data_IF_579573813519
#
_entry.id   IF_579573813519
#
_cell.length_a   1.000
_cell.length_b   1.000
_cell.length_c   1.000
_cell.angle_alpha   90.00
_cell.angle_beta   90.00
_cell.angle_gamma   90.00
#
_symmetry.space_group_name_H-M   'P 1'
#
loop_
_entity.id
_entity.type
_entity.pdbx_description
1 polymer ?
#
# COMPACT_ATOMS: atom_id res chain seq x y z
N UNK A 1 -2.75 -16.16 -24.28
CA UNK A 1 -1.87 -15.17 -24.81
C UNK A 1 -1.73 -14.94 -23.57
N UNK A 2 -0.41 -15.18 -23.03
CA UNK A 2 -0.24 -14.81 -21.37
C UNK A 2 0.22 -13.22 -21.19
N UNK A 3 -0.63 -13.01 -20.08
CA UNK A 3 -0.30 -11.71 -19.78
C UNK A 3 1.29 -11.98 -18.92
N UNK A 4 2.12 -11.22 -19.71
CA UNK A 4 3.52 -11.03 -19.21
C UNK A 4 3.19 -9.68 -17.94
N UNK A 5 2.67 -9.94 -16.77
CA UNK A 5 2.78 -8.71 -16.34
C UNK A 5 4.08 -9.00 -15.39
N UNK A 6 4.82 -8.26 -15.63
CA UNK A 6 6.44 -7.58 -14.81
C UNK A 6 5.98 -7.46 -13.52
N UNK A 7 4.84 -7.19 -12.41
CA UNK A 7 4.57 -7.50 -11.19
C UNK A 7 4.74 -8.75 -10.66
N UNK A 8 4.52 -8.89 -9.43
CA UNK A 8 4.92 -10.28 -8.98
C UNK A 8 4.61 -9.71 -7.26
N UNK A 9 3.82 -10.96 -6.50
CA UNK A 9 3.76 -10.73 -5.47
C UNK A 9 3.44 -9.54 -4.63
N UNK A 10 4.41 -9.31 -3.54
CA UNK A 10 4.52 -7.68 -2.97
C UNK A 10 4.32 -6.25 -4.09
N UNK A 11 4.66 -6.69 -5.43
CA UNK A 11 4.24 -5.49 -5.97
C UNK A 11 2.61 -4.99 -6.33
N UNK A 12 1.95 -6.03 -6.07
CA UNK A 12 0.09 -5.58 -6.51
C UNK A 12 -0.17 -4.99 -5.33
N UNK A 13 1.03 -5.47 -4.05
CA UNK A 13 0.14 -4.15 -2.70
C UNK A 13 0.74 -2.43 -2.53
N UNK A 14 1.55 -2.05 -3.92
CA UNK A 14 2.17 -1.26 -3.79
C UNK A 14 1.02 -0.42 -4.66
N UNK A 15 0.11 -0.93 -5.56
CA UNK A 15 -1.03 -0.07 -5.60
C UNK A 15 -2.25 0.19 -5.38
N UNK A 16 -1.83 -0.25 -3.19
CA UNK A 16 -2.60 0.35 -2.38
C UNK A 16 -2.59 1.51 -2.15
N UNK A 17 -3.97 2.55 -2.32
CA UNK A 17 -4.20 3.93 -1.60
C UNK A 17 -3.86 3.64 -0.17
N UNK A 18 -4.95 2.87 0.79
CA UNK A 18 -4.64 3.01 2.25
C UNK A 18 -4.19 1.33 2.42
N UNK A 19 -4.24 0.81 3.34
CA UNK A 19 -3.62 -0.18 3.66
C UNK A 19 -4.07 -0.71 5.32
N UNK A 20 -5.01 -1.74 5.79
CA UNK A 20 -4.87 -2.10 7.29
C UNK A 20 -3.51 -2.11 7.74
N UNK A 21 -4.26 -1.72 9.10
CA UNK A 21 -2.88 -1.69 10.42
C UNK A 21 -2.15 -2.99 10.34
N UNK A 22 -3.03 -4.20 10.41
CA UNK A 22 -2.53 -5.16 9.81
C UNK A 22 -1.66 -6.09 8.85
N UNK A 23 -2.29 -5.45 7.47
CA UNK A 23 -1.38 -5.28 6.80
C UNK A 23 -0.06 -4.57 6.40
N UNK A 24 -0.05 -3.30 6.90
CA UNK A 24 0.85 -2.29 6.73
C UNK A 24 1.99 -3.22 7.52
N UNK A 25 1.52 -3.45 9.09
CA UNK A 25 2.80 -4.30 9.84
C UNK A 25 3.33 -5.60 8.72
N UNK A 26 2.71 -6.38 8.21
CA UNK A 26 3.07 -7.51 7.54
C UNK A 26 4.22 -6.97 6.25
N UNK A 27 4.05 -6.10 5.50
CA UNK A 27 4.62 -5.00 4.53
C UNK A 27 5.87 -4.78 4.99
N UNK A 28 6.01 -3.55 6.05
CA UNK A 28 7.12 -3.69 6.95
C UNK A 28 8.37 -4.68 7.11
N UNK A 29 7.42 -5.62 7.53
CA UNK A 29 8.70 -7.09 7.27
C UNK A 29 8.90 -7.87 6.09
N UNK A 30 8.64 -7.18 4.77
CA UNK A 30 8.36 -8.02 3.81
C UNK A 30 7.71 -9.20 3.63
N UNK A 31 6.60 -8.95 4.77
CA UNK A 31 5.82 -10.51 4.58
C UNK A 31 4.48 -10.12 3.60
N UNK A 32 4.19 -11.10 3.00
CA UNK A 32 2.91 -10.46 1.88
C UNK A 32 2.01 -10.89 2.98
N UNK A 33 0.94 -10.22 3.07
CA UNK A 33 -0.23 -10.15 3.50
C UNK A 33 -1.38 -11.33 2.96
N UNK A 34 -0.81 -12.15 2.22
CA UNK A 34 -1.98 -12.91 1.49
C UNK A 34 -1.61 -14.37 2.05
N UNK A 35 -0.43 -14.55 2.44
CA UNK A 35 0.26 -16.03 2.46
C UNK A 35 0.57 -15.77 4.57
N UNK A 36 0.10 -14.75 5.32
CA UNK A 36 0.10 -14.92 6.20
C UNK A 36 -1.12 -14.53 6.82
N UNK A 37 -1.63 -15.06 8.13
CA UNK A 37 -2.36 -14.28 8.94
C UNK A 37 -2.12 -14.48 10.61
N UNK A 38 -3.42 -13.66 11.41
CA UNK A 38 -3.39 -13.94 12.91
C UNK A 38 -4.24 -14.78 12.83
N UNK A 39 -3.48 -15.21 14.15
CA UNK A 39 -5.04 -16.64 14.08
C UNK A 39 -5.54 -16.04 15.19
N UNK A 40 -5.31 -15.17 15.69
CA UNK A 40 -6.95 -13.83 17.12
C UNK A 40 -6.70 -12.56 16.42
N UNK A 41 -7.30 -12.05 14.95
CA UNK A 41 -7.34 -11.33 14.04
C UNK A 41 -7.91 -10.31 15.17
N UNK A 42 -8.51 -10.20 16.31
CA UNK A 42 -9.22 -9.51 17.25
C UNK A 42 -7.81 -9.45 18.31
N UNK A 43 -6.85 -9.55 18.41
CA UNK A 43 -5.80 -9.60 19.47
C UNK A 43 -4.18 -10.36 18.94
N UNK A 44 -3.85 -8.70 17.82
CA UNK A 44 -2.78 -8.96 17.13
C UNK A 44 -1.75 -8.96 17.70
N UNK A 45 -1.65 -8.08 19.61
CA UNK A 45 -0.10 -8.23 20.20
C UNK A 45 -0.11 -9.77 20.94
N UNK A 46 -1.38 -10.94 21.01
CA UNK A 46 -0.94 -12.00 21.46
C UNK A 46 -1.00 -13.21 20.79
N UNK A 47 -1.61 -12.70 19.41
CA UNK A 47 -1.42 -13.35 17.87
C UNK A 47 -0.51 -14.41 17.83
N UNK A 48 -0.46 -15.97 17.12
CA UNK A 48 0.25 -16.13 16.65
C UNK A 48 0.17 -15.69 15.19
N UNK A 49 1.21 -16.02 14.25
CA UNK A 49 1.16 -15.57 12.87
C UNK A 49 1.60 -17.23 12.11
N UNK A 50 0.35 -17.43 11.31
CA UNK A 50 0.52 -18.90 10.75
C UNK A 50 0.34 -18.42 9.26
N UNK A 51 1.05 -19.50 8.44
CA UNK A 51 1.62 -18.76 7.16
C UNK A 51 0.33 -19.72 6.46
N UNK A 52 -0.61 -19.35 5.41
CA UNK A 52 -1.84 -19.96 4.57
C UNK A 52 -1.27 -20.29 3.37
N UNK A 53 -0.40 -19.43 2.83
CA UNK A 53 0.12 -19.90 1.61
C UNK A 53 1.67 -19.53 1.03
N UNK A 54 2.56 -20.36 0.02
CA UNK A 54 3.39 -19.94 -0.38
C UNK A 54 4.33 -21.29 0.39
N UNK A 55 5.00 -21.78 -0.84
CA UNK A 55 6.52 -22.57 -0.37
C UNK A 55 7.77 -21.77 -0.13
N UNK A 56 7.19 -20.51 -0.44
CA UNK A 56 8.66 -19.16 -1.28
C UNK A 56 9.46 -18.94 0.33
N UNK A 57 10.72 -18.52 -0.05
CA UNK A 57 11.89 -18.61 0.71
C UNK A 57 11.89 -17.02 0.71
N UNK A 58 11.05 -16.95 1.85
CA UNK A 58 11.68 -15.75 3.44
C UNK A 58 12.79 -16.00 3.82
N UNK A 59 13.50 -15.30 3.35
CA UNK A 59 14.85 -15.24 3.68
C UNK A 59 14.68 -14.31 4.86
N UNK A 60 15.51 -14.99 5.93
CA UNK A 60 15.66 -14.55 7.02
C UNK A 60 14.11 -14.72 8.13
N UNK A 61 13.66 -14.90 8.15
CA UNK A 61 12.34 -14.84 8.79
C UNK A 61 12.30 -16.60 9.84
N UNK A 62 12.47 -16.71 10.81
CA UNK A 62 12.14 -17.86 11.76
C UNK A 62 11.28 -18.28 11.70
N UNK A 63 10.91 -19.62 11.14
CA UNK A 63 10.23 -20.47 10.93
C UNK A 63 9.76 -21.12 12.03
N UNK A 64 8.43 -21.27 12.62
CA UNK A 64 8.04 -22.04 14.15
C UNK A 64 7.14 -23.40 13.37
N UNK A 65 6.99 -24.40 13.58
CA UNK A 65 6.33 -25.24 13.70
C UNK A 65 5.15 -25.60 14.61
N UNK A 66 4.10 -25.24 14.52
CA UNK A 66 2.87 -25.49 15.31
C UNK A 66 2.63 -26.64 15.38
N UNK A 67 2.08 -27.22 16.81
CA UNK A 67 1.60 -28.50 17.23
C UNK A 67 0.27 -29.19 16.18
N UNK A 68 -0.12 -28.35 15.94
CA UNK A 68 -1.29 -28.66 14.64
C UNK A 68 -0.56 -29.03 13.18
N UNK A 69 0.87 -29.15 13.16
CA UNK A 69 1.44 -29.31 11.94
C UNK A 69 1.37 -28.48 11.17
N UNK A 70 1.12 -26.85 11.43
CA UNK A 70 0.90 -25.41 10.53
C UNK A 70 2.21 -24.46 10.82
N UNK A 71 2.62 -24.78 9.48
CA UNK A 71 3.97 -23.39 9.43
C UNK A 71 3.69 -22.07 10.09
N UNK A 72 4.47 -21.28 10.60
CA UNK A 72 4.09 -19.99 11.19
C UNK A 72 5.52 -18.94 11.16
N UNK A 73 6.10 -17.73 11.94
CA UNK A 73 6.88 -17.16 12.27
C UNK A 73 6.87 -16.27 13.41
N UNK A 74 7.88 -16.34 14.16
CA UNK A 74 8.22 -15.75 15.11
C UNK A 74 7.68 -14.26 15.07
N UNK A 75 6.49 -14.11 15.95
CA UNK A 75 5.76 -12.70 16.13
C UNK A 75 6.21 -11.86 16.91
N UNK A 76 7.47 -11.68 16.97
CA UNK A 76 8.08 -10.42 17.68
C UNK A 76 8.34 -9.10 17.18
N UNK A 77 8.52 -9.68 15.90
CA UNK A 77 8.91 -8.75 15.01
C UNK A 77 7.89 -7.63 14.22
N UNK A 78 6.71 -8.95 14.25
CA UNK A 78 5.33 -8.10 13.97
C UNK A 78 4.82 -7.01 14.95
N UNK A 79 4.75 -7.99 16.44
CA UNK A 79 4.45 -7.16 17.50
C UNK A 79 4.64 -6.02 17.80
N UNK A 80 6.65 -5.80 17.56
CA UNK A 80 7.31 -4.33 18.07
C UNK A 80 6.69 -3.32 16.91
N UNK A 81 6.35 -4.06 15.26
CA UNK A 81 5.88 -3.28 14.36
C UNK A 81 4.71 -2.71 14.73
N UNK A 82 3.40 -3.72 15.00
CA UNK A 82 2.72 -3.12 14.94
C UNK A 82 2.02 -2.55 16.64
N UNK A 83 2.99 -2.69 17.28
CA UNK A 83 2.71 -1.55 18.91
C UNK A 83 2.99 -0.59 18.31
N UNK A 84 3.65 0.04 17.45
CA UNK A 84 4.47 1.32 17.38
C UNK A 84 3.56 1.78 16.54
N UNK A 85 3.12 1.14 15.51
CA UNK A 85 1.91 1.74 14.38
C UNK A 85 0.90 2.18 15.26
N UNK A 86 0.16 0.63 15.91
CA UNK A 86 -0.82 1.43 17.28
C UNK A 86 -0.76 2.26 18.20
N UNK A 87 0.36 2.87 18.48
CA UNK A 87 0.55 3.85 19.30
C UNK A 87 1.00 4.96 19.10
N UNK A 88 1.57 5.01 17.52
CA UNK A 88 1.10 5.98 16.72
C UNK A 88 -0.41 6.59 16.78
N UNK A 89 -0.95 5.60 16.11
CA UNK A 89 -2.32 6.20 15.80
C UNK A 89 -2.60 6.79 17.14
N UNK A 90 -2.96 5.67 18.24
CA UNK A 90 -3.62 6.19 19.55
C UNK A 90 -3.40 7.56 19.94
N UNK A 91 -1.99 8.06 19.41
CA UNK A 91 -1.63 8.95 20.31
C UNK A 91 -1.27 10.53 18.83
N UNK A 92 -2.27 10.13 17.83
CA UNK A 92 -2.56 11.09 17.00
C UNK A 92 -1.33 11.42 16.14
N UNK A 93 -0.11 10.75 15.91
CA UNK A 93 0.93 10.69 15.15
C UNK A 93 1.03 10.31 13.78
N UNK A 94 -0.01 9.18 13.84
CA UNK A 94 -0.34 8.93 12.58
C UNK A 94 -1.78 8.80 12.29
N UNK A 95 -2.18 9.52 10.90
CA UNK A 95 -3.44 9.87 10.73
C UNK A 95 -3.75 8.51 10.01
N UNK A 96 -4.95 7.96 11.05
CA UNK A 96 -6.18 6.56 10.67
C UNK A 96 -7.47 6.90 10.45
N UNK A 97 -8.27 6.02 9.61
CA UNK A 97 -9.59 5.88 9.79
C UNK A 97 -9.27 4.51 10.23
N UNK A 98 -10.06 4.75 11.62
CA UNK A 98 -10.66 4.32 12.78
C UNK A 98 -11.49 3.39 12.51
N UNK A 99 -11.72 1.85 12.55
CA UNK A 99 -13.04 1.07 12.13
C UNK A 99 -12.94 0.26 13.65
N UNK A 100 -14.21 0.23 14.24
CA UNK A 100 -14.28 -0.36 15.58
C UNK A 100 -15.66 -1.23 15.42
N UNK A 101 -15.26 -2.48 16.22
CA UNK A 101 -16.55 -3.15 16.20
C UNK A 101 -17.68 -2.49 17.16
N UNK A 102 -18.95 -3.20 16.72
CA UNK A 102 -20.30 -2.72 17.46
C UNK A 102 -21.33 -3.92 17.47
N UNK A 103 -22.29 -4.03 18.69
CA UNK A 103 -23.22 -5.07 18.43
C UNK A 103 -24.14 -4.32 19.25
N UNK A 104 -25.37 -4.81 19.25
CA UNK A 104 -26.15 -4.14 20.51
C UNK A 104 -26.36 -5.61 21.27
N UNK A 105 -26.91 -4.78 22.27
CA UNK A 105 -27.19 -5.23 23.40
C UNK A 105 -27.66 -6.27 23.24
N UNK A 106 -27.00 -7.59 23.82
CA UNK A 106 -27.84 -8.80 24.12
C UNK A 106 -29.03 -9.04 25.29
N UNK A 107 -29.81 -9.60 25.34
CA UNK A 107 -30.68 -9.39 26.35
C UNK A 107 -30.80 -10.90 26.41
N UNK A 108 -31.21 -10.97 27.88
CA UNK A 108 -31.69 -12.20 28.66
C UNK A 108 -32.91 -12.04 29.67
N UNK A 109 -33.60 -13.12 29.78
CA UNK A 109 -35.12 -13.42 31.01
C UNK A 109 -34.34 -13.21 31.95
N UNK A 110 -35.23 -12.70 32.70
CA UNK A 110 -35.06 -12.83 34.54
C UNK A 110 -36.62 -12.53 34.56
N UNK A 111 -36.96 -14.02 34.82
CA UNK A 111 -38.37 -14.48 35.01
C UNK A 111 -39.39 -14.01 34.03
N UNK A 112 -40.56 -12.99 33.91
CA UNK A 112 -41.14 -12.56 32.87
C UNK A 112 -40.58 -11.34 32.35
N UNK A 113 -39.34 -10.75 33.08
CA UNK A 113 -38.81 -9.26 32.29
C UNK A 113 -38.05 -9.60 31.20
N UNK A 114 -37.13 -8.88 30.31
CA UNK A 114 -36.24 -8.79 29.36
C UNK A 114 -35.49 -7.21 29.91
N UNK A 115 -34.38 -7.98 30.34
CA UNK A 115 -32.90 -6.92 30.38
C UNK A 115 -32.25 -7.17 29.35
N UNK A 116 -31.52 -6.18 28.62
CA UNK A 116 -30.21 -5.86 27.89
C UNK A 116 -29.64 -6.39 29.07
N UNK A 117 -28.65 -7.36 28.32
CA UNK A 117 -27.10 -7.83 28.65
C UNK A 117 -26.15 -6.34 28.97
N UNK A 118 -25.34 -6.69 30.42
CA UNK A 118 -24.24 -5.10 30.25
C UNK A 118 -23.39 -5.26 29.43
N UNK A 119 -22.95 -4.37 28.85
CA UNK A 119 -21.63 -4.33 27.74
C UNK A 119 -20.52 -5.37 28.68
N UNK A 120 -19.76 -5.84 27.90
CA UNK A 120 -18.28 -6.94 28.24
C UNK A 120 -17.29 -5.83 28.70
N UNK A 121 -16.32 -5.70 29.77
CA UNK A 121 -15.48 -5.30 30.13
C UNK A 121 -14.90 -4.19 29.23
N UNK A 122 -14.42 -4.60 27.78
CA UNK A 122 -13.43 -4.72 26.68
C UNK A 122 -14.53 -3.68 25.83
N UNK A 123 -15.96 -3.15 26.21
CA UNK A 123 -17.35 -2.55 25.40
C UNK A 123 -17.73 -1.35 26.27
N UNK A 124 -17.77 -0.39 25.39
CA UNK A 124 -18.48 1.06 26.03
C UNK A 124 -19.88 1.04 25.35
N UNK A 125 -20.40 1.34 26.32
CA UNK A 125 -22.05 1.53 26.25
C UNK A 125 -22.54 3.03 25.89
N UNK A 126 -22.67 3.10 24.24
CA UNK A 126 -23.62 4.39 23.80
C UNK A 126 -24.83 4.44 23.43
N UNK A 127 -25.12 5.27 23.75
CA UNK A 127 -26.89 5.86 23.37
C UNK A 127 -26.98 5.99 22.42
N UNK A 128 -27.58 5.47 21.31
CA UNK A 128 -27.09 5.52 19.50
C UNK A 128 -28.37 6.96 19.50
N UNK A 129 -29.20 7.24 20.65
CA UNK A 129 -30.23 8.24 19.47
C UNK A 129 -29.65 9.66 20.22
N UNK A 130 -28.07 9.75 20.93
CA UNK A 130 -27.65 11.44 20.21
C UNK A 130 -26.54 11.05 19.34
N UNK A 131 -26.17 10.13 18.99
CA UNK A 131 -24.76 10.06 18.28
C UNK A 131 -25.32 10.19 16.98
N UNK A 132 -26.26 10.12 16.23
CA UNK A 132 -26.78 10.21 14.71
C UNK A 132 -27.36 11.18 14.57
N UNK A 133 -27.32 12.58 15.70
CA UNK A 133 -27.86 14.00 15.17
C UNK A 133 -26.87 14.84 14.91
N UNK A 134 -25.15 14.68 14.74
CA UNK A 134 -24.30 15.01 14.92
C UNK A 134 -23.33 15.14 13.79
N UNK A 135 -23.80 14.91 12.21
CA UNK A 135 -23.06 14.76 11.32
C UNK A 135 -23.48 13.95 10.28
N UNK A 136 -23.41 13.57 8.72
CA UNK A 136 -23.51 12.26 8.08
C UNK A 136 -23.03 11.27 8.28
N UNK A 137 -23.71 10.24 9.56
CA UNK A 137 -23.12 9.07 9.67
C UNK A 137 -23.36 7.54 8.55
N UNK A 138 -22.93 7.38 7.67
CA UNK A 138 -22.75 6.26 6.94
C UNK A 138 -22.09 5.23 7.67
N UNK A 139 -23.29 4.37 8.34
CA UNK A 139 -23.95 3.13 9.43
C UNK A 139 -23.89 2.08 8.17
N UNK A 140 -23.47 1.26 7.47
CA UNK A 140 -23.92 0.25 6.52
C UNK A 140 -24.14 -1.01 7.49
N UNK A 141 -25.21 -1.02 7.84
CA UNK A 141 -25.68 -2.17 8.84
C UNK A 141 -25.92 -3.18 7.56
N UNK A 142 -25.78 -4.72 7.55
CA UNK A 142 -26.49 -5.69 6.94
C UNK A 142 -27.49 -6.29 7.87
N UNK A 143 -27.65 -6.10 8.80
CA UNK A 143 -28.57 -5.65 9.36
C UNK A 143 -30.21 -5.22 8.98
N UNK A 144 -31.44 -5.35 8.62
CA UNK A 144 -32.41 -4.46 8.50
C UNK A 144 -33.25 -4.40 10.25
N UNK A 145 -32.83 -5.05 10.84
CA UNK A 145 -33.15 -5.26 12.12
C UNK A 145 -32.94 -3.51 12.79
N UNK A 146 -31.77 -2.70 12.53
CA UNK A 146 -31.11 -1.91 13.69
C UNK A 146 -32.09 -0.54 13.24
N UNK A 147 -32.82 -0.33 12.22
CA UNK A 147 -34.01 0.61 11.48
C UNK A 147 -35.61 0.02 11.70
N UNK A 148 -35.81 -0.95 11.04
CA UNK A 148 -36.97 -1.81 10.96
C UNK A 148 -37.36 -1.77 12.15
N UNK A 149 -38.46 -1.05 12.88
CA UNK A 149 -39.76 -0.62 13.33
C UNK A 149 -40.70 -1.43 14.31
N UNK A 150 -39.92 -2.16 15.79
CA UNK A 150 -40.13 -2.14 16.59
C UNK A 150 -39.54 -1.01 17.59
N UNK A 151 -40.93 -0.40 17.91
CA UNK A 151 -40.71 0.88 19.00
C UNK A 151 -39.63 0.24 20.07
N UNK A 152 -38.56 0.48 19.93
CA UNK A 152 -37.48 0.48 21.11
C UNK A 152 -37.93 1.22 22.27
N UNK A 153 -39.16 0.67 23.14
CA UNK A 153 -38.81 0.95 24.34
C UNK A 153 -38.31 0.82 25.55
N UNK A 154 -36.99 0.77 25.06
CA UNK A 154 -35.93 0.13 25.55
C UNK A 154 -34.96 1.49 25.14
N UNK A 155 -34.09 2.01 25.99
CA UNK A 155 -33.09 2.97 25.67
C UNK A 155 -32.18 2.47 24.24
N UNK A 156 -31.67 3.32 23.21
CA UNK A 156 -30.97 2.46 21.97
C UNK A 156 -29.63 2.47 22.73
N UNK A 157 -29.50 1.44 23.27
CA UNK A 157 -27.56 0.86 23.32
C UNK A 157 -26.86 0.42 22.15
N UNK A 158 -25.85 1.05 21.65
CA UNK A 158 -24.94 0.35 20.62
C UNK A 158 -23.40 -0.23 21.61
N UNK A 159 -23.04 -1.08 21.75
CA UNK A 159 -22.32 -1.29 22.98
C UNK A 159 -20.84 -1.39 21.40
N UNK A 160 -19.71 -0.95 21.54
CA UNK A 160 -18.52 -0.64 20.85
C UNK A 160 -17.10 -1.14 21.53
N UNK A 161 -16.35 -1.88 20.95
CA UNK A 161 -15.55 -2.26 21.60
C UNK A 161 -14.33 -0.99 21.65
N UNK A 162 -13.69 -1.08 23.00
CA UNK A 162 -12.85 0.22 23.37
C UNK A 162 -11.71 -0.07 22.42
N UNK A 163 -11.21 -1.00 22.02
CA UNK A 163 -10.07 -1.08 21.04
C UNK A 163 -10.58 -1.51 20.06
N UNK A 164 -9.86 -0.09 18.97
CA UNK A 164 -9.91 -0.47 17.53
C UNK A 164 -9.96 -1.87 16.61
N UNK A 165 -10.75 -2.26 16.26
CA UNK A 165 -10.77 -3.37 15.25
C UNK A 165 -8.90 -2.92 14.00
N UNK A 166 -8.35 -3.55 14.22
CA UNK A 166 -6.91 -3.14 13.53
C UNK A 166 -6.72 -4.20 11.83
N UNK A 167 -7.83 -4.69 12.05
CA UNK A 167 -8.30 -5.42 10.74
C UNK A 167 -8.68 -4.29 9.63
N UNK A 168 -10.10 -3.46 10.40
CA UNK A 168 -10.47 -2.53 9.22
C UNK A 168 -10.22 -1.41 9.54
N UNK A 169 -9.12 -0.95 10.59
CA UNK A 169 -9.05 0.52 10.57
C UNK A 169 -7.76 0.49 9.51
N UNK A 170 -7.63 1.72 8.89
CA UNK A 170 -6.59 1.54 7.71
C UNK A 170 -5.85 3.27 7.98
N UNK A 171 -4.80 2.91 7.12
CA UNK A 171 -3.69 4.11 6.82
C UNK A 171 -3.44 4.85 5.85
N UNK A 172 -3.47 6.06 5.29
CA UNK A 172 -2.88 6.30 3.84
C UNK A 172 -1.66 5.68 3.96
N UNK A 173 -1.19 5.52 2.74
CA UNK A 173 -0.19 4.91 2.58
C UNK A 173 0.99 6.31 2.41
N UNK A 174 0.68 7.44 1.95
CA UNK A 174 1.55 8.66 1.85
C UNK A 174 1.82 9.25 3.66
N UNK A 175 0.77 9.11 4.32
CA UNK A 175 0.84 9.52 5.97
C UNK A 175 1.59 8.11 6.40
N UNK A 176 1.83 6.79 6.02
CA UNK A 176 2.79 6.07 6.73
C UNK A 176 3.98 6.26 6.20
N UNK A 177 4.02 6.41 5.08
CA UNK A 177 5.48 6.69 4.72
C UNK A 177 6.09 7.83 4.93
N UNK A 178 5.66 9.03 5.28
CA UNK A 178 6.67 10.04 5.83
C UNK A 178 6.55 9.81 7.71
N UNK A 179 5.45 9.26 8.24
CA UNK A 179 5.42 8.72 9.39
C UNK A 179 7.03 7.97 9.48
N UNK A 180 7.23 6.76 8.72
CA UNK A 180 8.64 6.35 8.69
C UNK A 180 9.80 7.28 8.30
N UNK A 181 9.70 8.28 7.69
CA UNK A 181 10.92 8.75 7.30
C UNK A 181 10.63 9.95 8.47
N UNK A 182 9.90 10.64 9.27
CA UNK A 182 10.06 11.20 10.61
C UNK A 182 10.94 10.46 11.58
N UNK A 183 10.93 8.98 11.71
CA UNK A 183 11.64 8.10 12.73
C UNK A 183 13.30 7.51 11.92
N UNK A 184 13.36 8.07 10.44
CA UNK A 184 14.52 7.66 9.69
C UNK A 184 14.97 6.21 9.71
N UNK A 185 13.47 5.63 9.62
CA UNK A 185 13.50 4.35 8.93
C UNK A 185 12.63 4.26 7.72
N UNK A 186 13.19 3.71 6.85
CA UNK A 186 13.10 3.38 5.79
C UNK A 186 12.69 1.60 5.68
N UNK A 187 11.54 0.83 5.49
CA UNK A 187 11.47 -0.47 5.31
C UNK A 187 10.99 -0.65 4.01
N UNK A 188 11.96 -1.95 3.00
CA UNK A 188 11.90 -1.88 1.89
C UNK A 188 11.21 -1.80 0.83
N UNK A 189 9.95 -2.66 1.42
CA UNK A 189 8.20 -2.53 0.75
C UNK A 189 8.01 -0.99 0.28
N UNK A 190 7.99 -0.08 1.43
CA UNK A 190 7.94 1.37 1.38
C UNK A 190 8.81 1.96 0.62
N UNK A 191 9.86 1.67 0.56
CA UNK A 191 11.21 2.75 0.29
C UNK A 191 12.12 1.75 -0.82
N UNK A 192 11.57 1.45 -1.98
CA UNK A 192 12.46 0.48 -2.88
C UNK A 192 13.99 0.83 -3.40
N UNK A 193 14.20 2.16 -2.98
CA UNK A 193 15.50 3.02 -3.14
C UNK A 193 16.07 3.37 -1.94
N UNK A 194 15.20 3.01 -1.24
CA UNK A 194 16.40 2.73 0.58
C UNK A 194 15.51 4.28 1.08
N UNK A 195 16.34 4.79 1.82
CA UNK A 195 16.01 6.18 2.90
C UNK A 195 17.07 7.28 1.57
N UNK A 196 16.12 8.18 0.92
CA UNK A 196 17.28 8.83 0.24
C UNK A 196 18.56 9.63 0.75
N UNK A 197 19.33 9.15 0.56
CA UNK A 197 20.84 8.90 0.66
C UNK A 197 20.71 10.44 1.34
N UNK A 198 21.34 10.84 2.86
CA UNK A 198 21.49 12.22 3.44
C UNK A 198 21.99 13.21 2.40
N UNK A 199 22.72 12.29 1.52
CA UNK A 199 23.74 13.69 0.25
C UNK A 199 22.81 14.41 -0.81
N UNK A 200 21.36 13.47 -0.90
CA UNK A 200 20.23 14.15 -1.81
C UNK A 200 19.32 15.02 -1.12
N UNK A 201 19.51 15.16 -0.06
CA UNK A 201 18.31 16.08 1.08
C UNK A 201 19.64 17.63 0.74
N UNK A 202 18.43 18.32 -0.26
CA UNK A 202 19.42 19.94 -0.20
C UNK A 202 18.44 20.22 1.01
N UNK A 203 18.33 20.09 2.46
CA UNK A 203 18.34 21.09 3.46
C UNK A 203 19.22 20.14 4.73
N UNK A 204 19.93 19.16 4.60
CA UNK A 204 20.98 18.66 5.07
C UNK A 204 22.43 19.37 5.32
N UNK A 205 22.84 19.47 6.44
CA UNK A 205 23.50 20.26 6.89
C UNK A 205 25.07 19.87 6.71
N UNK A 206 25.31 19.13 5.61
CA UNK A 206 26.24 17.98 4.92
C UNK A 206 26.08 18.52 3.14
N UNK A 207 24.79 19.20 2.85
CA UNK A 207 24.31 18.36 1.45
C UNK A 207 25.48 19.00 0.57
N UNK A 208 25.83 18.86 -0.23
CA UNK A 208 26.91 18.74 -1.76
C UNK A 208 25.81 18.73 -2.88
N UNK A 209 26.13 20.29 -3.08
CA UNK A 209 25.27 19.97 -5.17
C UNK A 209 25.82 19.08 -5.45
N UNK A 210 27.83 18.62 -5.50
CA UNK A 210 28.11 19.26 -6.81
C UNK A 210 28.18 17.04 -6.39
N UNK A 211 28.65 16.76 -5.25
CA UNK A 211 28.01 14.91 -5.14
C UNK A 211 27.03 14.89 -5.45
N UNK A 212 25.75 15.50 -4.89
CA UNK A 212 24.62 14.85 -5.72
C UNK A 212 24.13 14.92 -6.97
N UNK A 213 24.75 16.04 -7.63
CA UNK A 213 24.63 15.90 -9.04
C UNK A 213 25.89 14.53 -9.72
N UNK A 214 26.64 14.24 -8.78
CA UNK A 214 27.60 13.97 -9.22
C UNK A 214 27.18 12.72 -9.61
N UNK A 215 26.28 11.40 -8.40
CA UNK A 215 25.28 10.65 -7.77
C UNK A 215 24.52 10.45 -9.15
N UNK A 216 23.46 11.26 -8.99
CA UNK A 216 22.33 11.17 -9.81
C UNK A 216 23.20 11.60 -11.90
N UNK A 217 24.30 11.86 -12.24
CA UNK A 217 24.56 11.97 -13.59
C UNK A 217 24.87 10.62 -14.07
N UNK A 218 25.64 9.82 -12.94
CA UNK A 218 25.98 8.25 -12.52
C UNK A 218 25.21 7.25 -12.55
N UNK A 219 23.65 7.67 -12.16
CA UNK A 219 22.70 6.87 -12.42
C UNK A 219 22.11 6.96 -13.59
N UNK A 220 21.82 7.84 -14.45
CA UNK A 220 21.09 8.48 -15.30
C UNK A 220 21.32 8.23 -16.75
N UNK A 221 22.68 8.58 -16.41
CA UNK A 221 23.56 8.03 -18.28
C UNK A 221 23.82 6.28 -17.87
N UNK A 222 23.39 5.78 -18.25
CA UNK A 222 23.32 4.51 -19.09
C UNK A 222 24.59 4.31 -19.56
N UNK A 223 24.45 5.10 -21.04
CA UNK A 223 25.37 4.70 -22.12
C UNK A 223 25.56 5.91 -22.54
N UNK A 224 26.58 6.50 -23.42
CA UNK A 224 27.12 7.30 -23.75
C UNK A 224 26.38 8.19 -25.16
N UNK A 225 26.06 8.98 -25.00
CA UNK A 225 25.50 9.63 -26.27
C UNK A 225 26.13 9.38 -27.51
N UNK A 226 25.00 9.56 -28.62
CA UNK A 226 25.77 9.42 -30.15
C UNK A 226 27.29 10.31 -30.41
N UNK A 227 28.12 9.51 -31.16
CA UNK A 227 29.66 10.13 -31.50
C UNK A 227 30.17 11.17 -30.15
N UNK A 228 29.80 10.48 -28.84
CA UNK A 228 30.40 11.37 -27.81
C UNK A 228 30.73 10.50 -26.63
N UNK A 229 31.59 10.81 -26.09
CA UNK A 229 32.32 10.24 -24.87
C UNK A 229 31.27 9.95 -23.64
N UNK A 230 31.61 8.93 -22.77
CA UNK A 230 30.86 9.15 -21.13
C UNK A 230 31.07 10.26 -21.07
N UNK A 231 32.13 10.71 -20.66
CA UNK A 231 32.60 11.95 -19.91
C UNK A 231 31.68 13.58 -20.72
N UNK A 232 31.65 13.20 -21.87
CA UNK A 232 31.22 14.67 -22.64
C UNK A 232 29.74 14.45 -22.31
N UNK A 233 29.25 12.78 -22.14
CA UNK A 233 27.94 12.96 -21.78
C UNK A 233 27.12 13.62 -21.19
N UNK A 234 28.22 13.00 -19.43
CA UNK A 234 28.05 13.52 -18.48
C UNK A 234 27.90 14.57 -18.02
N UNK A 235 29.28 15.44 -18.84
CA UNK A 235 28.74 17.02 -18.62
C UNK A 235 27.75 17.52 -19.44
N UNK A 236 26.89 17.28 -20.20
CA UNK A 236 25.95 17.89 -21.24
C UNK A 236 24.78 17.40 -20.28
N UNK A 237 24.65 16.45 -19.72
CA UNK A 237 23.78 16.03 -18.91
C UNK A 237 23.81 17.03 -17.59
N UNK A 238 24.90 16.91 -17.08
CA UNK A 238 24.92 18.09 -15.87
C UNK A 238 24.59 19.67 -15.78
N UNK A 239 25.07 19.97 -17.36
CA UNK A 239 24.84 21.33 -17.34
C UNK A 239 23.37 21.52 -17.68
N UNK A 240 22.49 20.51 -18.18
CA UNK A 240 21.13 20.45 -18.36
C UNK A 240 20.70 20.31 -17.03
N UNK A 241 21.17 19.75 -16.11
CA UNK A 241 20.71 19.31 -14.77
C UNK A 241 20.76 20.02 -13.61
N UNK A 242 22.23 20.57 -13.35
CA UNK A 242 22.67 20.65 -12.32
C UNK A 242 22.42 21.68 -11.45
N UNK A 243 21.30 22.87 -11.97
CA UNK A 243 21.12 24.02 -11.75
C UNK A 243 19.87 22.94 -10.56
N UNK A 244 19.02 21.76 -10.79
CA UNK A 244 18.28 21.19 -10.63
C UNK A 244 18.91 20.99 -8.67
N UNK A 245 20.10 20.69 -9.06
CA UNK A 245 20.93 20.75 -7.25
C UNK A 245 21.37 21.58 -6.85
N UNK A 246 21.57 23.17 -7.14
CA UNK A 246 22.03 24.11 -6.68
C UNK A 246 23.76 24.69 -7.01
N UNK A 247 23.94 23.69 -8.69
CA UNK A 247 24.93 24.16 -9.17
C UNK A 247 24.55 25.26 -10.17
N UNK A 248 23.23 26.17 -10.30
CA UNK A 248 23.04 27.43 -10.76
C UNK A 248 23.92 28.33 -10.74
N UNK A 249 24.22 29.21 -11.58
CA UNK A 249 25.28 30.50 -10.89
C UNK A 249 23.97 31.72 -10.74
N UNK A 250 24.57 32.91 -10.87
CA UNK A 250 23.30 33.96 -10.95
C UNK A 250 22.93 34.32 -11.88
N UNK A 251 22.91 33.48 -13.09
CA UNK A 251 22.19 33.74 -14.64
C UNK A 251 21.36 32.37 -14.28
N UNK A 252 21.30 31.61 -13.40
CA UNK A 252 20.51 30.32 -13.51
C UNK A 252 21.49 29.24 -14.25
N UNK A 253 22.24 29.35 -14.82
CA UNK A 253 23.23 27.97 -15.52
C UNK A 253 24.52 27.38 -14.92
N UNK A 254 24.69 26.17 -15.25
CA UNK A 254 25.55 25.71 -14.52
C UNK A 254 27.12 26.06 -15.23
N UNK A 255 28.01 26.35 -14.51
CA UNK A 255 29.18 26.14 -15.34
C UNK A 255 29.82 25.19 -16.22
N UNK A 256 30.51 25.16 -17.30
CA UNK A 256 31.23 24.37 -18.08
C UNK A 256 32.32 23.62 -17.55
N UNK A 257 32.91 24.45 -16.53
CA UNK A 257 34.34 23.86 -15.52
C UNK A 257 33.74 22.94 -14.56
N UNK A 258 32.35 23.30 -13.93
CA UNK A 258 31.73 22.74 -12.70
C UNK A 258 31.65 21.05 -13.21
N UNK A 259 30.53 21.64 -14.65
CA UNK A 259 30.33 20.25 -15.32
C UNK A 259 31.43 19.09 -15.45
N UNK A 260 32.27 19.71 -16.11
CA UNK A 260 33.49 19.07 -16.57
C UNK A 260 34.42 18.11 -15.37
N UNK A 261 34.24 18.89 -14.39
CA UNK A 261 34.29 18.05 -12.75
C UNK A 261 33.60 17.37 -12.20
N UNK A 262 32.63 17.18 -12.92
CA UNK A 262 31.50 16.28 -12.04
C UNK A 262 32.17 15.27 -13.06
N UNK A 263 32.07 15.19 -14.16
CA UNK A 263 32.15 14.19 -15.21
C UNK A 263 33.71 13.54 -15.52
N UNK A 264 34.29 14.28 -14.48
CA UNK A 264 35.83 13.67 -14.20
C UNK A 264 35.33 12.83 -12.99
N UNK A 265 34.39 12.90 -11.98
CA UNK A 265 33.95 12.14 -10.58
C UNK A 265 33.28 10.98 -11.26
N UNK A 266 32.50 11.09 -12.02
CA UNK A 266 31.17 10.29 -12.21
C UNK A 266 31.61 9.29 -13.37
N UNK A 267 32.78 9.52 -14.34
CA UNK A 267 32.68 8.89 -15.46
C UNK A 267 33.49 7.16 -15.18
N UNK A 268 32.12 6.33 -15.18
CA UNK A 268 32.43 5.09 -14.96
C UNK A 268 33.35 4.04 -16.41
N UNK A 269 33.21 4.85 -17.11
CA UNK A 269 34.78 4.50 -18.44
C UNK A 269 35.68 4.90 -18.52
N UNK A 270 36.78 4.63 -17.52
CA UNK A 270 38.20 4.88 -17.42
C UNK A 270 38.97 4.65 -18.70
N UNK A 271 38.45 3.67 -19.62
CA UNK A 271 39.61 3.93 -20.66
C UNK A 271 40.10 4.99 -21.61
N UNK A 272 40.87 5.80 -21.75
CA UNK A 272 40.88 7.02 -22.36
C UNK A 272 41.71 6.30 -23.51
N UNK A 273 40.28 6.74 -24.34
CA UNK A 273 40.94 5.72 -25.89
C UNK A 273 39.79 7.00 -26.80
N UNK A 274 39.99 7.01 -27.74
CA UNK A 274 39.23 7.60 -28.80
C UNK A 274 37.95 7.03 -28.73
N UNK A 275 36.94 7.87 -29.05
CA UNK A 275 35.48 7.72 -29.42
C UNK A 275 35.33 7.03 -30.44
N UNK A 276 34.49 5.45 -30.43
CA UNK A 276 34.17 4.88 -31.46
C UNK A 276 33.58 5.43 -32.42
N UNK A 277 34.18 5.76 -34.06
CA UNK A 277 32.82 6.19 -35.06
C UNK A 277 32.06 5.03 -35.28
N UNK A 278 30.60 5.76 -35.05
CA UNK A 278 29.74 5.06 -35.32
C UNK A 278 29.33 4.43 -36.50
N UNK A 279 28.99 2.89 -36.28
CA UNK A 279 28.31 2.70 -37.82
C UNK A 279 26.70 2.06 -37.42
N UNK A 280 26.03 2.96 -38.02
CA UNK A 280 24.32 3.01 -38.09
C UNK A 280 23.97 1.45 -37.83
N UNK A 281 23.25 0.96 -36.84
CA UNK A 281 22.67 0.07 -36.93
C UNK A 281 20.91 0.35 -36.62
N UNK A 282 20.01 -0.22 -37.59
CA UNK A 282 18.71 0.24 -37.83
C UNK A 282 18.21 0.47 -36.22
N UNK A 283 17.14 2.07 -37.06
CA UNK A 283 16.16 2.62 -35.96
C UNK A 283 15.12 1.72 -35.93
N UNK A 284 14.24 0.95 -35.32
CA UNK A 284 13.42 0.00 -35.29
C UNK A 284 12.77 -0.29 -34.10
N UNK A 285 11.90 0.31 -33.77
CA UNK A 285 11.10 0.49 -32.26
C UNK A 285 10.77 1.23 -31.59
N UNK A 286 11.22 2.59 -31.69
CA UNK A 286 9.89 3.96 -30.47
C UNK A 286 9.29 3.76 -30.91
N UNK A 287 8.21 2.83 -30.22
CA UNK A 287 6.81 2.93 -30.17
C UNK A 287 6.53 4.33 -29.36
N UNK A 288 5.75 5.07 -30.12
CA UNK A 288 5.49 6.31 -29.69
C UNK A 288 4.23 5.92 -28.46
N UNK A 289 4.30 6.84 -27.40
CA UNK A 289 3.56 6.51 -26.10
C UNK A 289 1.73 6.82 -26.62
N UNK A 290 0.58 6.19 -26.48
CA UNK A 290 -0.80 6.13 -26.81
C UNK A 290 -1.00 6.94 -25.67
N UNK A 291 -1.64 7.92 -25.61
CA UNK A 291 -1.95 8.33 -24.20
C UNK A 291 -3.40 7.37 -24.06
N UNK A 292 -3.17 7.38 -22.44
CA UNK A 292 -4.08 6.64 -21.66
C UNK A 292 -5.42 7.14 -21.98
N UNK A 293 -6.34 6.44 -22.75
CA UNK A 293 -8.05 6.84 -21.95
C UNK A 293 -8.86 6.03 -21.10
N UNK A 294 -8.93 6.84 -20.06
CA UNK A 294 -9.61 5.95 -18.85
C UNK A 294 -11.07 5.89 -19.38
N UNK A 295 -11.84 6.24 -20.65
CA UNK A 295 -12.98 5.87 -20.48
C UNK A 295 -13.58 5.89 -22.14
N UNK A 296 -14.14 4.18 -22.25
CA UNK A 296 -14.79 3.69 -23.58
C UNK A 296 -15.86 4.37 -23.45
N UNK A 297 -16.42 5.40 -23.95
CA UNK A 297 -18.03 5.69 -24.16
C UNK A 297 -18.57 4.43 -24.15
N UNK A 298 -19.23 4.17 -23.62
CA UNK A 298 -20.29 2.88 -23.49
C UNK A 298 -21.25 3.51 -24.55
N UNK A 299 -21.52 2.55 -25.41
CA UNK A 299 -21.87 2.82 -26.87
C UNK A 299 -23.29 2.08 -26.32
N UNK A 300 -24.59 2.91 -25.57
CA UNK A 300 -26.05 2.41 -25.49
C UNK A 300 -25.90 1.60 -26.42
N UNK A 301 -26.11 0.45 -25.80
CA UNK A 301 -27.11 -1.26 -26.28
C UNK A 301 -28.29 -0.15 -27.08
N UNK A 302 -28.69 -0.37 -27.73
CA UNK A 302 -29.69 -0.43 -29.07
C UNK A 302 -31.05 -1.39 -28.19
N UNK A 303 -31.71 -0.48 -27.54
CA UNK A 303 -33.13 -1.50 -26.63
C UNK A 303 -34.13 -0.98 -28.11
N UNK A 304 -33.80 -2.28 -29.06
CA UNK A 304 -34.62 -2.50 -30.32
C UNK A 304 -34.70 -3.97 -30.31
N UNK A 305 -34.66 -5.29 -29.63
CA UNK A 305 -35.38 -5.90 -31.30
C UNK A 305 -36.19 -6.79 -30.02
N UNK A 306 -37.59 -6.69 -29.47
CA UNK A 306 -38.36 -8.14 -29.10
C UNK A 306 -38.94 -8.48 -30.18
N UNK A 307 -38.86 -9.83 -30.60
CA UNK A 307 -39.23 -10.56 -31.02
C UNK A 307 -39.37 -12.02 -31.35
N UNK A 308 -40.12 -12.63 -29.91
CA UNK A 308 -40.77 -14.13 -29.88
C UNK A 308 -39.27 -14.99 -30.09
N UNK A 309 -39.34 -16.15 -29.19
CA UNK A 309 -39.23 -17.39 -29.19
C UNK A 309 -39.38 -18.22 -27.68
N UNK A 310 -40.63 -18.90 -28.14
CA UNK A 310 -40.74 -19.71 -26.88
C UNK A 310 -40.14 -20.95 -26.52
N UNK A 311 -40.40 -20.85 -25.42
CA UNK A 311 -39.17 -21.76 -24.69
C UNK A 311 -40.52 -23.18 -24.43
N UNK A 312 -40.71 -24.22 -24.99
CA UNK A 312 -41.24 -24.91 -25.05
C UNK A 312 -41.85 -25.65 -23.19
N UNK A 313 -42.33 -25.86 -23.11
CA UNK A 313 -42.64 -27.19 -21.51
C UNK A 313 -41.90 -28.48 -21.55
N UNK A 314 -41.31 -28.49 -20.64
CA UNK A 314 -40.58 -29.47 -20.59
C UNK A 314 -41.70 -30.32 -19.13
N UNK A 315 -42.48 -31.78 -19.58
CA UNK A 315 -43.37 -32.17 -18.71
C UNK A 315 -42.16 -32.74 -17.23
N UNK A 316 -42.63 -32.38 -16.51
CA UNK A 316 -41.85 -33.13 -15.09
C UNK A 316 -42.83 -34.32 -15.20
N UNK A 317 -42.92 -35.69 -15.18
CA UNK A 317 -43.23 -36.83 -14.74
C UNK A 317 -41.99 -37.64 -14.99
N UNK A 318 -41.68 -38.24 -14.35
CA UNK A 318 -40.58 -39.49 -14.40
C UNK A 318 -40.36 -39.84 -12.80
N UNK A 319 -41.29 -41.12 -12.69
CA UNK A 319 -40.94 -41.85 -11.01
C UNK A 319 -39.38 -42.98 -11.16
N UNK A 320 -39.02 -42.85 -9.84
CA UNK A 320 -38.04 -43.75 -10.55
C UNK A 320 -38.56 -45.34 -9.51
N UNK A 321 -38.48 -46.89 -10.18
CA UNK A 321 -39.21 -47.65 -9.90
C UNK A 321 -38.14 -48.55 -8.85
N UNK A 322 -39.07 -48.71 -7.88
CA UNK A 322 -38.89 -49.62 -6.70
C UNK A 322 -37.02 -49.90 -5.96
#
# INVERSE_FOLDING_TARGET
>A
MALNSNLRGLDFWRLADELSVIDAAFLTLMLEPGDFQLVSPASPMTSQIRQTSGWGGYDGVERIEFDDGTMGINPSEFRAVFKALRAAILSDKLRAKIGNLGRHPDYCWFGSEYFPVDPNDDESALDFGFVLSWGDPTLFSNSDSILSGRRLGGEGKLYVLKEPDWYHTSVGLEDLQDWFKSRGVAPLFFFPEGVADGFRDKNHARYSPKLATAVAAWEHVNRPGKNKSVKQTLADWTVSNGVNFGLGNDDGAVSATVAEEIAKIANWHTSGGATPTYTEVDETDGGVPYPVQNFEEVLAIDLQNGASGNPSLRDIDDEPPF
#
